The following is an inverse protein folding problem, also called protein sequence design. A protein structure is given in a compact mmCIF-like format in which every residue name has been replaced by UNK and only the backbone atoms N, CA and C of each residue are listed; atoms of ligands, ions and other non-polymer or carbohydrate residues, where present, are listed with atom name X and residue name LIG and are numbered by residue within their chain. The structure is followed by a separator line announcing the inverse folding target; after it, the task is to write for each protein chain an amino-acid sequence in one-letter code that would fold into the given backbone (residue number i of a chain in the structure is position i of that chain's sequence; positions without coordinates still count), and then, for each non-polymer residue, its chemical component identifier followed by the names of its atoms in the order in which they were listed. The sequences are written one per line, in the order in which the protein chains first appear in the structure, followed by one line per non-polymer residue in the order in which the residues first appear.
data_IF_565865823272
#
_entry.id   IF_565865823272
#
_cell.length_a   1.000
_cell.length_b   1.000
_cell.length_c   1.000
_cell.angle_alpha   90.00
_cell.angle_beta   90.00
_cell.angle_gamma   90.00
#
_symmetry.space_group_name_H-M   'P 1'
#
loop_
_entity.id
_entity.type
_entity.pdbx_description
1 polymer ?
#
# COMPACT_ATOMS: atom_id res chain seq x y z
N UNK A 1 5.07 18.32 -2.73
CA UNK A 1 4.24 17.49 -1.65
C UNK A 1 5.16 16.21 -1.52
N UNK A 2 6.05 15.52 -0.59
CA UNK A 2 6.73 14.60 -0.47
C UNK A 2 5.96 13.29 -0.53
N UNK A 3 6.59 12.03 -1.41
CA UNK A 3 5.09 10.89 -1.73
C UNK A 3 6.51 9.25 -0.84
N UNK A 4 6.33 9.31 0.32
CA UNK A 4 6.85 7.52 0.70
C UNK A 4 6.03 6.59 0.35
N UNK A 5 7.13 5.49 -0.31
CA UNK A 5 6.36 4.11 -0.22
C UNK A 5 6.88 3.45 0.64
N UNK A 6 6.28 2.69 1.60
CA UNK A 6 6.54 1.62 2.68
C UNK A 6 6.47 0.44 1.58
N UNK A 7 7.09 -0.85 1.65
CA UNK A 7 6.69 -2.22 1.40
C UNK A 7 7.22 -2.78 2.64
N UNK A 8 6.13 -3.60 2.10
CA UNK A 8 5.85 -4.85 3.92
C UNK A 8 6.91 -6.21 3.93
N UNK A 9 7.05 -5.87 5.14
CA UNK A 9 8.34 -7.31 5.74
C UNK A 9 9.09 -7.74 4.89
N UNK A 10 10.27 -8.53 4.82
CA UNK A 10 11.49 -8.33 4.36
C UNK A 10 11.69 -10.01 4.41
N UNK A 11 13.05 -10.47 3.39
CA UNK A 11 12.84 -11.55 3.33
C UNK A 11 13.08 -12.68 4.41
N UNK A 12 13.65 -12.30 5.49
CA UNK A 12 13.11 -13.23 6.89
C UNK A 12 11.86 -13.32 7.45
N UNK A 13 11.08 -12.42 7.04
CA UNK A 13 9.97 -12.78 7.76
C UNK A 13 8.89 -14.11 7.55
N UNK A 14 9.04 -14.92 8.59
CA UNK A 14 8.10 -16.20 8.04
C UNK A 14 7.19 -16.27 7.88
N UNK A 15 6.46 -17.14 6.70
CA UNK A 15 4.79 -16.94 6.85
C UNK A 15 4.13 -16.16 5.64
N UNK A 16 5.42 -15.15 5.23
CA UNK A 16 4.98 -14.38 4.18
C UNK A 16 4.78 -14.59 2.84
N UNK A 17 3.95 -15.32 2.18
CA UNK A 17 4.39 -16.16 0.85
C UNK A 17 3.04 -17.21 0.32
N UNK A 18 3.25 -17.27 -0.68
CA UNK A 18 1.84 -18.23 -1.50
C UNK A 18 2.18 -19.85 -0.50
N UNK A 19 1.16 -20.39 -0.48
CA UNK A 19 1.53 -22.16 0.10
C UNK A 19 2.65 -22.62 -1.06
N UNK A 20 2.36 -22.65 -2.68
CA UNK A 20 3.33 -23.01 -3.14
C UNK A 20 4.99 -22.69 -3.29
N UNK A 21 4.90 -21.10 -2.51
CA UNK A 21 5.91 -20.55 -3.01
C UNK A 21 6.16 -19.64 -3.97
N UNK A 22 5.28 -19.75 -4.73
CA UNK A 22 5.13 -18.57 -6.13
C UNK A 22 4.73 -17.10 -6.12
N UNK A 23 4.90 -16.43 -5.26
CA UNK A 23 4.38 -15.76 -4.62
C UNK A 23 5.30 -15.57 -3.58
N UNK A 24 6.46 -14.70 -2.96
CA UNK A 24 6.86 -13.75 -1.74
C UNK A 24 6.43 -12.36 -1.50
N UNK A 25 5.35 -12.15 -0.72
CA UNK A 25 5.20 -10.52 -0.02
C UNK A 25 6.44 -9.92 -0.15
N UNK A 26 7.39 -10.04 0.70
CA UNK A 26 8.84 -9.34 0.80
C UNK A 26 9.00 -8.81 -0.67
N UNK A 27 9.04 -9.59 -1.59
CA UNK A 27 9.53 -9.39 -2.69
C UNK A 27 8.94 -8.96 -3.90
N UNK A 28 7.63 -9.37 -3.60
CA UNK A 28 6.69 -8.74 -4.56
C UNK A 28 5.88 -7.42 -4.34
N UNK A 29 6.00 -6.92 -2.92
CA UNK A 29 6.09 -5.47 -2.25
C UNK A 29 7.12 -4.40 -2.80
N UNK A 30 8.35 -5.03 -2.68
CA UNK A 30 9.47 -4.11 -2.87
C UNK A 30 9.50 -3.82 -4.63
N UNK A 31 8.77 -4.62 -5.72
CA UNK A 31 8.74 -4.30 -6.70
C UNK A 31 7.46 -3.78 -7.79
N UNK A 32 7.03 -3.62 -6.62
CA UNK A 32 5.65 -2.70 -6.93
C UNK A 32 5.92 -1.49 -6.55
N UNK A 33 6.49 -1.13 -5.21
CA UNK A 33 6.55 -0.03 -4.84
C UNK A 33 7.84 0.72 -5.67
N UNK A 34 8.85 -0.36 -5.87
CA UNK A 34 9.85 0.13 -7.13
C UNK A 34 9.30 1.10 -8.28
N UNK A 35 8.19 0.31 -9.18
CA UNK A 35 7.20 0.56 -9.94
C UNK A 35 6.97 2.27 -9.75
N UNK A 36 5.97 2.28 -8.66
CA UNK A 36 4.79 3.10 -8.14
C UNK A 36 6.01 4.27 -7.73
N UNK A 37 7.13 4.35 -7.46
CA UNK A 37 8.14 5.36 -6.69
C UNK A 37 8.65 6.04 -8.25
N UNK A 38 9.44 5.01 -9.15
CA UNK A 38 9.70 5.27 -10.46
C UNK A 38 8.70 5.88 -11.73
N UNK A 39 7.50 5.25 -11.32
CA UNK A 39 6.53 6.11 -12.49
C UNK A 39 6.05 7.28 -11.62
N UNK A 40 5.90 7.83 -10.67
CA UNK A 40 5.81 8.93 -9.85
C UNK A 40 6.74 10.30 -10.10
N UNK A 41 8.20 9.68 -10.11
CA UNK A 41 9.35 10.09 -10.82
C UNK A 41 9.37 10.75 -11.86
N UNK A 42 8.62 10.00 -12.59
CA UNK A 42 8.73 10.12 -14.05
C UNK A 42 8.08 11.18 -14.48
N UNK A 43 7.00 11.70 -13.76
CA UNK A 43 5.80 12.22 -13.66
C UNK A 43 5.95 13.58 -13.14
N UNK A 44 7.29 13.86 -12.21
CA UNK A 44 8.27 14.79 -11.72
C UNK A 44 7.13 15.09 -10.34
N UNK A 45 6.93 14.07 -10.13
CA UNK A 45 6.88 13.84 -8.24
C UNK A 45 7.74 13.58 -7.39
N UNK A 46 8.15 13.69 -6.14
CA UNK A 46 8.99 13.47 -5.31
C UNK A 46 8.73 12.23 -4.61
N UNK A 47 8.88 11.29 -5.10
CA UNK A 47 8.67 10.05 -4.75
C UNK A 47 9.87 9.33 -4.40
N UNK A 48 9.95 8.56 -3.18
CA UNK A 48 10.65 7.37 -2.43
C UNK A 48 10.76 6.26 -1.53
N UNK A 49 10.74 5.30 -1.68
CA UNK A 49 11.23 4.18 -1.16
C UNK A 49 11.67 4.60 0.20
N UNK A 50 10.81 3.95 1.50
CA UNK A 50 11.79 4.18 3.21
C UNK A 50 12.02 3.13 3.17
N UNK A 51 12.21 1.41 2.60
CA UNK A 51 12.77 0.96 3.16
C UNK A 51 13.59 -0.19 1.73
N UNK A 52 14.94 -0.12 1.68
CA UNK A 52 15.60 -0.14 0.50
C UNK A 52 16.32 -2.03 1.08
N UNK A 53 16.33 -2.22 2.57
CA UNK A 53 16.92 -3.32 2.75
C UNK A 53 16.42 -4.86 2.39
N UNK A 54 16.70 -5.97 2.02
CA UNK A 54 16.00 -7.20 1.73
C UNK A 54 15.48 -7.83 3.17
N UNK A 55 16.44 -7.44 4.20
CA UNK A 55 16.00 -8.11 5.12
C UNK A 55 14.89 -7.47 5.63
N UNK A 56 13.53 -7.28 6.99
CA UNK A 56 12.73 -7.09 7.68
C UNK A 56 13.65 -6.01 8.59
N UNK A 57 12.85 -4.82 8.30
CA UNK A 57 13.24 -3.44 9.16
C UNK A 57 11.91 -3.30 10.07
N UNK A 58 12.53 -3.22 11.27
CA UNK A 58 11.35 -3.09 12.22
C UNK A 58 10.32 -2.10 12.16
N UNK A 59 9.10 -2.33 12.42
CA UNK A 59 8.36 -1.01 12.34
C UNK A 59 8.48 0.37 13.08
N UNK A 60 8.64 0.11 14.20
CA UNK A 60 9.28 1.01 14.93
C UNK A 60 10.47 2.52 13.92
N UNK A 61 11.15 1.59 13.27
CA UNK A 61 11.97 2.12 12.38
C UNK A 61 11.62 2.44 11.20
N UNK A 62 10.67 1.81 10.58
CA UNK A 62 10.15 2.02 9.47
C UNK A 62 9.23 3.66 9.64
N UNK A 63 8.76 3.75 10.50
CA UNK A 63 7.58 4.93 11.35
C UNK A 63 8.80 6.44 11.73
N UNK A 64 9.97 5.96 12.44
CA UNK A 64 11.16 6.80 12.52
C UNK A 64 11.77 7.45 11.29
N UNK A 65 11.93 6.59 10.56
CA UNK A 65 12.23 7.04 9.11
C UNK A 65 10.91 8.04 8.33
N UNK A 66 9.94 7.63 8.38
CA UNK A 66 8.84 8.79 8.02
C UNK A 66 8.47 9.85 8.51
N UNK A 67 8.51 9.69 10.06
CA UNK A 67 8.49 10.54 11.01
C UNK A 67 9.66 11.72 10.54
N UNK A 68 11.46 11.55 10.46
CA UNK A 68 12.32 12.30 9.84
C UNK A 68 11.98 13.14 9.17
N UNK A 69 11.58 12.58 7.56
CA UNK A 69 10.95 13.11 6.93
C UNK A 69 9.80 14.19 6.88
N UNK A 70 8.86 13.68 7.61
CA UNK A 70 7.77 14.64 8.51
C UNK A 70 8.43 16.07 9.30
N UNK A 71 9.52 15.91 10.01
CA UNK A 71 10.18 17.12 10.48
C UNK A 71 10.50 17.46 9.22
N UNK A 72 11.21 17.42 8.60
CA UNK A 72 12.15 18.42 7.35
C UNK A 72 11.45 18.99 6.32
N UNK A 73 9.71 18.54 6.18
CA UNK A 73 9.08 18.65 4.86
C UNK A 73 8.15 19.56 5.36
N UNK A 74 7.25 18.96 6.87
CA UNK A 74 6.35 19.36 7.35
C UNK A 74 5.12 18.59 7.36
N UNK A 75 4.60 17.63 8.45
CA UNK A 75 3.52 16.86 7.99
C UNK A 75 2.79 16.74 7.29
N UNK A 76 1.95 18.11 7.15
CA UNK A 76 0.98 17.95 5.88
C UNK A 76 1.16 17.98 4.15
N UNK A 77 2.95 18.26 4.26
CA UNK A 77 3.32 17.87 2.81
C UNK A 77 4.22 16.84 2.47
N UNK A 78 3.69 15.86 3.74
CA UNK A 78 4.06 14.12 3.16
C UNK A 78 2.81 13.38 3.00
N UNK A 79 3.21 12.50 2.42
CA UNK A 79 1.78 11.08 2.50
C UNK A 79 3.01 9.91 2.20
N UNK A 80 1.69 9.04 2.98
CA UNK A 80 2.67 7.49 3.28
C UNK A 80 1.52 6.64 2.55
N UNK A 81 1.86 5.56 1.43
CA UNK A 81 1.38 4.25 1.10
C UNK A 81 2.20 3.55 1.21
N UNK A 82 1.68 2.21 2.18
CA UNK A 82 2.47 1.29 2.48
C UNK A 82 2.04 0.00 1.43
N UNK A 83 2.67 -0.79 0.81
CA UNK A 83 2.59 -1.74 0.07
C UNK A 83 2.21 -3.53 0.77
N UNK A 84 1.16 -4.10 0.85
CA UNK A 84 0.96 -5.56 1.31
C UNK A 84 0.48 -6.29 0.48
N UNK A 85 0.28 -8.19 1.10
CA UNK A 85 -0.23 -8.89 0.42
C UNK A 85 -1.50 -9.39 1.75
N UNK A 86 -2.46 -9.62 1.37
CA UNK A 86 -3.32 -9.78 2.49
C UNK A 86 -3.13 -11.17 2.83
N UNK A 87 -3.49 -12.10 3.61
CA UNK A 87 -3.10 -13.30 4.32
C UNK A 87 -4.57 -13.46 5.26
N UNK A 88 -5.06 -15.15 4.67
CA UNK A 88 -6.42 -15.55 5.62
C UNK A 88 -5.76 -16.67 6.80
N UNK A 89 -4.86 -17.09 6.52
CA UNK A 89 -4.13 -17.99 7.22
C UNK A 89 -2.60 -17.41 6.96
N UNK A 90 -1.41 -18.82 7.17
CA UNK A 90 -0.22 -18.75 7.76
C UNK A 90 0.97 -19.02 6.52
N UNK A 91 0.47 -19.01 5.59
CA UNK A 91 1.13 -19.56 4.30
C UNK A 91 0.88 -20.93 4.07
N UNK A 92 0.24 -21.82 4.89
CA UNK A 92 1.04 -23.46 4.85
C UNK A 92 -0.04 -23.84 4.09
N UNK A 93 -1.55 -23.34 3.48
CA UNK A 93 -2.74 -23.78 2.78
C UNK A 93 -3.09 -23.16 2.25
N UNK A 94 -3.57 -23.06 1.22
CA UNK A 94 -4.39 -22.38 0.01
C UNK A 94 -6.01 -21.90 1.23
N UNK A 95 -6.57 -20.39 1.04
CA UNK A 95 -7.21 -20.26 1.94
C UNK A 95 -8.67 -19.43 0.45
N UNK A 96 -9.68 -19.66 0.99
CA UNK A 96 -10.98 -19.03 0.29
C UNK A 96 -11.33 -17.26 -0.14
N UNK A 97 -10.43 -16.69 0.97
CA UNK A 97 -10.47 -15.46 1.34
C UNK A 97 -9.66 -14.69 -0.01
N UNK A 98 -10.67 -13.36 -0.51
CA UNK A 98 -9.70 -12.87 -1.60
C UNK A 98 -10.15 -11.31 -1.89
N UNK A 99 -9.47 -10.71 -2.74
CA UNK A 99 -10.00 -9.23 -3.14
C UNK A 99 -9.13 -8.41 -2.38
N UNK A 100 -8.79 -6.94 -3.52
CA UNK A 100 -8.03 -6.11 -2.56
C UNK A 100 -8.89 -5.46 -1.71
N UNK A 101 -8.10 -4.18 -0.56
CA UNK A 101 -8.39 -3.42 0.68
C UNK A 101 -7.39 -2.19 0.90
N UNK A 102 -8.11 -1.21 1.11
CA UNK A 102 -7.00 -0.52 1.51
C UNK A 102 -7.45 0.21 3.04
N UNK A 103 -6.22 0.09 3.63
CA UNK A 103 -6.60 0.62 5.23
C UNK A 103 -6.00 1.72 5.69
N UNK A 104 -7.17 2.66 6.70
CA UNK A 104 -6.76 3.79 7.27
C UNK A 104 -6.57 3.46 9.28
N UNK A 105 -5.95 4.38 9.64
CA UNK A 105 -5.81 4.44 11.35
C UNK A 105 -7.40 4.75 11.77
N UNK A 106 -7.98 4.51 12.70
CA UNK A 106 -9.04 4.74 13.70
C UNK A 106 -9.42 6.29 13.60
N UNK A 107 -10.92 6.48 13.06
CA UNK A 107 -11.25 7.77 13.49
C UNK A 107 -11.35 8.62 12.00
N UNK A 108 -11.80 9.92 11.57
CA UNK A 108 -11.63 10.90 10.39
C UNK A 108 -10.57 11.23 10.12
N UNK A 109 -9.69 11.20 9.45
CA UNK A 109 -8.65 11.36 9.43
C UNK A 109 -7.92 11.93 7.93
N UNK A 110 -6.72 12.61 7.36
CA UNK A 110 -6.64 12.91 6.31
C UNK A 110 -6.34 12.10 4.86
N UNK A 111 -6.04 10.63 5.72
CA UNK A 111 -5.68 9.63 5.11
C UNK A 111 -6.88 9.31 4.31
N UNK A 112 -7.97 9.34 4.89
CA UNK A 112 -9.48 8.75 4.63
C UNK A 112 -9.40 9.37 2.62
N UNK A 113 -9.01 10.51 2.55
CA UNK A 113 -9.40 10.83 1.05
C UNK A 113 -7.80 10.52 0.17
N UNK A 114 -7.34 10.01 0.61
CA UNK A 114 -6.51 9.37 -0.72
C UNK A 114 -6.90 7.68 -0.48
N UNK A 115 -7.62 7.32 0.44
CA UNK A 115 -8.52 5.84 0.59
C UNK A 115 -9.19 5.96 -0.33
N UNK A 116 -10.36 6.61 -0.43
CA UNK A 116 -11.47 7.04 -1.65
C UNK A 116 -10.58 7.07 -2.70
N UNK A 117 -9.57 7.84 -3.06
CA UNK A 117 -8.92 8.07 -4.39
C UNK A 117 -8.30 6.58 -4.72
N UNK A 118 -7.64 5.64 -3.99
CA UNK A 118 -7.42 4.30 -4.06
C UNK A 118 -8.54 3.62 -4.23
N UNK A 119 -9.73 3.58 -3.76
CA UNK A 119 -10.94 2.82 -4.01
C UNK A 119 -11.44 2.91 -5.30
N UNK A 120 -12.08 4.53 -5.62
CA UNK A 120 -11.89 5.02 -7.14
C UNK A 120 -11.45 4.76 -7.66
N UNK A 121 -9.96 4.59 -8.05
CA UNK A 121 -9.16 3.89 -8.76
C UNK A 121 -9.14 2.30 -9.25
N UNK A 122 -9.29 1.88 -8.17
CA UNK A 122 -9.40 0.51 -8.22
C UNK A 122 -10.45 -0.17 -8.66
N UNK A 123 -11.52 0.44 -8.67
CA UNK A 123 -13.00 0.34 -9.56
C UNK A 123 -13.07 0.00 -10.89
N UNK A 124 -11.80 1.04 -11.42
CA UNK A 124 -11.45 1.29 -13.03
C UNK A 124 -10.39 0.13 -12.89
N UNK A 125 -9.43 -0.12 -12.43
CA UNK A 125 -8.42 -0.85 -12.78
C UNK A 125 -8.60 -2.14 -12.53
N UNK A 126 -9.60 -3.04 -11.50
CA UNK A 126 -9.39 -4.14 -10.94
C UNK A 126 -10.79 -4.43 -11.80
N UNK A 127 -10.26 -4.75 -12.74
CA UNK A 127 -11.75 -5.20 -13.77
C UNK A 127 -11.80 -6.82 -13.56
N UNK A 128 -12.89 -7.32 -12.77
CA UNK A 128 -13.47 -8.44 -12.68
C UNK A 128 -12.78 -8.96 -11.11
N UNK A 129 -12.25 -8.69 -10.55
CA UNK A 129 -11.61 -8.77 -9.07
C UNK A 129 -12.60 -8.26 -8.02
N UNK A 130 -12.19 -8.48 -6.94
CA UNK A 130 -13.26 -8.48 -5.97
C UNK A 130 -12.68 -7.11 -4.91
N UNK A 131 -12.80 -6.46 -4.99
CA UNK A 131 -13.08 -4.80 -4.12
C UNK A 131 -13.82 -5.18 -2.39
N UNK A 132 -12.26 -4.78 -1.58
CA UNK A 132 -13.34 -5.43 0.03
C UNK A 132 -13.08 -4.27 0.22
N UNK A 133 -14.74 -3.25 0.77
CA UNK A 133 -15.08 -2.46 0.98
C UNK A 133 -15.22 -2.25 2.59
N UNK A 134 -14.99 -0.88 3.67
CA UNK A 134 -16.45 -1.26 4.48
C UNK A 134 -16.54 0.31 4.47
N UNK A 135 -18.42 0.20 4.03
CA UNK A 135 -18.84 1.43 4.33
C UNK A 135 -20.05 1.65 5.65
N UNK A 136 -19.15 1.65 6.91
CA UNK A 136 -20.02 1.51 8.33
C UNK A 136 -19.81 2.74 8.87
N UNK A 137 -18.73 4.07 7.99
CA UNK A 137 -18.56 5.41 8.63
C UNK A 137 -17.77 6.55 7.46
N UNK A 138 -19.15 6.29 6.22
CA UNK A 138 -19.54 7.41 5.45
C UNK A 138 -18.27 6.79 4.26
N UNK A 139 -16.84 6.41 3.86
CA UNK A 139 -15.86 5.88 3.32
C UNK A 139 -15.77 4.25 2.73
N UNK A 140 -15.34 4.20 2.08
CA UNK A 140 -14.84 2.58 1.60
C UNK A 140 -13.89 1.99 2.43
N UNK A 141 -12.80 2.54 2.83
CA UNK A 141 -11.53 1.91 3.62
C UNK A 141 -11.67 1.00 5.16
N UNK A 142 -10.68 0.33 5.42
CA UNK A 142 -11.08 -0.26 6.40
C UNK A 142 -10.35 -0.04 7.32
N UNK A 143 -10.49 0.43 8.70
CA UNK A 143 -9.64 1.15 10.21
C UNK A 143 -9.02 0.31 10.58
N UNK A 144 -7.67 0.37 10.84
CA UNK A 144 -7.20 -0.78 11.68
C UNK A 144 -6.07 0.12 12.78
N UNK A 145 -5.39 -0.15 13.67
CA UNK A 145 -4.86 0.31 14.08
C UNK A 145 -3.00 -0.38 14.19
N UNK A 146 -2.72 -0.19 12.65
CA UNK A 146 -1.31 -0.60 12.41
C UNK A 146 -0.74 0.25 12.33
N UNK A 147 0.63 -0.50 12.87
CA UNK A 147 1.72 0.27 13.33
C UNK A 147 2.03 1.16 12.61
N UNK A 148 2.22 1.40 11.80
CA UNK A 148 2.69 2.27 10.47
C UNK A 148 1.91 3.31 9.89
N UNK A 149 0.60 3.10 10.67
CA UNK A 149 -0.49 4.16 10.10
C UNK A 149 -0.74 4.44 11.72
N UNK A 150 -0.62 4.16 12.67
CA UNK A 150 -1.15 5.07 14.23
C UNK A 150 0.38 5.65 14.27
N UNK A 151 1.55 5.12 14.33
CA UNK A 151 2.72 5.68 14.81
C UNK A 151 3.51 6.85 13.58
N UNK A 152 2.96 6.68 12.45
CA UNK A 152 3.59 7.94 11.67
C UNK A 152 2.89 9.26 11.71
N UNK A 153 3.31 10.68 11.25
CA UNK A 153 2.52 11.90 11.52
C UNK A 153 2.16 12.51 10.44
N UNK A 154 2.28 11.78 9.31
CA UNK A 154 1.89 12.31 8.08
C UNK A 154 0.32 11.05 7.84
N UNK A 155 -0.82 11.41 6.40
CA UNK A 155 -1.63 10.90 6.17
C UNK A 155 -0.78 9.80 5.24
N UNK A 156 -1.59 8.60 5.87
CA UNK A 156 -1.07 7.25 5.96
C UNK A 156 -1.52 5.92 5.03
N UNK A 157 -1.87 5.34 4.50
CA UNK A 157 -2.58 4.63 4.20
C UNK A 157 -1.33 3.25 3.63
N UNK A 158 -2.24 2.24 4.26
CA UNK A 158 -1.81 0.64 4.01
C UNK A 158 -2.67 -0.53 2.89
N UNK A 159 -2.75 -0.48 1.74
CA UNK A 159 -3.38 -1.06 1.35
C UNK A 159 -2.47 -2.70 1.07
N UNK A 160 -3.83 -4.17 1.15
CA UNK A 160 -3.95 -4.92 0.79
C UNK A 160 -4.18 -5.31 -0.92
N UNK A 161 -3.02 -5.46 -1.14
CA UNK A 161 -3.37 -6.09 -2.47
C UNK A 161 -3.31 -7.32 -3.01
N UNK A 162 -4.68 -7.98 -2.72
CA UNK A 162 -5.31 -9.49 -3.17
C UNK A 162 -4.56 -9.94 -1.56
N UNK A 163 -4.94 -12.00 -2.15
CA UNK A 163 -4.82 -12.20 -0.65
C UNK A 163 -3.27 -13.21 -1.36
N UNK A 164 -2.40 -13.69 -0.76
CA UNK A 164 -1.31 -14.22 -0.92
C UNK A 164 -1.47 -15.51 -1.13
N UNK A 165 -2.44 -16.54 -0.33
CA UNK A 165 -2.89 -17.56 0.10
C UNK A 165 -4.10 -17.74 -0.36
N UNK A 166 -4.42 -16.92 -1.56
CA UNK A 166 -5.38 -17.46 -2.51
C UNK A 166 -5.15 -17.74 -3.84
N UNK A 167 -5.61 -18.67 -4.68
CA UNK A 167 -5.32 -19.32 -6.22
C UNK A 167 -5.52 -18.30 -7.25
N UNK A 168 -6.19 -17.68 -7.06
CA UNK A 168 -6.75 -16.50 -8.19
C UNK A 168 -5.99 -15.33 -7.91
N UNK A 169 -6.14 -15.02 -6.69
CA UNK A 169 -5.56 -13.80 -6.52
C UNK A 169 -3.81 -13.80 -6.48
N UNK A 170 -3.32 -15.21 -6.30
CA UNK A 170 -1.83 -14.80 -6.57
C UNK A 170 -1.38 -15.52 -7.95
N UNK A 171 -2.63 -15.98 -8.90
CA UNK A 171 -2.27 -15.88 -10.03
C UNK A 171 -2.61 -14.49 -10.98
N UNK A 172 -3.46 -13.73 -10.22
CA UNK A 172 -3.33 -11.87 -10.57
C UNK A 172 -2.35 -11.47 -10.35
N UNK A 173 -1.64 -11.58 -9.12
CA UNK A 173 -0.79 -10.54 -8.76
C UNK A 173 0.43 -10.99 -9.23
N UNK A 174 0.61 -12.64 -9.96
CA UNK A 174 2.38 -12.84 -10.30
C UNK A 174 1.91 -12.70 -12.26
N UNK A 175 0.92 -11.89 -12.61
CA UNK A 175 0.78 -11.31 -14.42
C UNK A 175 1.19 -10.33 -14.06
N UNK A 176 1.64 -9.61 -15.19
CA UNK A 176 1.95 -8.59 -15.31
C UNK A 176 1.02 -7.73 -15.63
N UNK A 177 -0.24 -8.03 -16.21
CA UNK A 177 -1.34 -7.38 -15.97
C UNK A 177 -1.93 -6.90 -15.18
N UNK A 178 -2.05 -7.75 -13.84
CA UNK A 178 -2.25 -7.63 -12.48
C UNK A 178 -1.45 -6.84 -11.58
N UNK A 179 0.35 -6.68 -11.77
CA UNK A 179 1.21 -6.04 -11.97
C UNK A 179 0.88 -4.70 -12.18
N UNK A 180 0.58 -4.31 -13.05
CA UNK A 180 0.60 -2.72 -14.02
C UNK A 180 -0.63 -2.30 -13.43
N UNK A 181 -2.23 -3.16 -13.44
CA UNK A 181 -3.28 -2.38 -12.26
C UNK A 181 -3.07 -1.96 -11.14
N UNK A 182 -2.56 -2.46 -10.32
CA UNK A 182 -1.64 -2.20 -8.88
C UNK A 182 -1.58 -1.08 -9.41
N UNK A 183 0.08 -1.14 -9.88
CA UNK A 183 0.66 0.00 -10.22
C UNK A 183 0.03 1.15 -10.41
N UNK A 184 -0.94 0.81 -11.50
CA UNK A 184 -1.21 2.07 -12.06
C UNK A 184 -2.46 2.79 -11.15
N UNK A 185 -3.54 2.21 -10.34
CA UNK A 185 -4.12 2.28 -9.24
C UNK A 185 -3.63 3.37 -8.52
N UNK A 186 -2.06 2.84 -7.53
CA UNK A 186 -1.76 3.57 -6.71
C UNK A 186 -1.12 5.08 -7.46
N UNK A 187 -0.47 4.99 -8.25
CA UNK A 187 -0.19 6.46 -8.92
C UNK A 187 -0.81 7.45 -9.61
N UNK A 188 -2.23 6.77 -9.94
CA UNK A 188 -3.13 7.91 -10.48
C UNK A 188 -3.95 8.29 -9.01
N UNK A 189 -4.05 7.52 -8.08
CA UNK A 189 -5.05 7.72 -6.60
C UNK A 189 -3.83 8.83 -6.18
N UNK A 190 -2.45 8.66 -5.87
CA UNK A 190 -1.79 9.94 -5.60
C UNK A 190 -2.08 11.14 -6.32
N UNK A 191 -1.63 10.77 -7.38
CA UNK A 191 -1.47 11.85 -8.34
C UNK A 191 -2.82 13.24 -7.90
N UNK A 192 -3.99 12.38 -8.34
CA UNK A 192 -4.89 12.97 -7.94
C UNK A 192 -5.43 13.36 -6.46
N UNK A 193 -4.83 12.98 -5.55
CA UNK A 193 -4.65 13.31 -4.06
C UNK A 193 -3.90 14.43 -3.63
N UNK A 194 -2.16 14.49 -4.75
CA UNK A 194 -1.66 15.63 -4.81
C UNK A 194 -1.95 17.17 -5.34
N UNK A 195 -2.93 16.80 -6.38
CA UNK A 195 -3.45 18.05 -7.47
C UNK A 195 -4.54 18.57 -6.20
N UNK A 196 -5.38 17.47 -5.77
CA UNK A 196 -6.48 18.08 -4.68
C UNK A 196 -5.96 19.05 -3.51
N UNK A 197 -5.05 18.32 -2.85
CA UNK A 197 -4.56 18.68 -1.65
C UNK A 197 -3.44 19.01 -1.18
N UNK A 198 -2.32 18.90 -2.53
CA UNK A 198 -1.08 19.22 -2.34
C UNK A 198 -1.04 20.61 -2.59
N UNK A 199 -0.16 21.39 -1.41
CA UNK A 199 0.09 23.13 -1.83
C UNK A 199 1.56 23.29 -3.03
N UNK A 200 0.35 23.78 -3.98
CA UNK A 200 1.77 24.47 -4.96
C UNK A 200 2.75 24.72 -4.13
N UNK A 201 3.65 24.36 -4.36
CA UNK A 201 4.77 25.58 -3.50
C UNK A 201 5.56 26.73 -4.64
#
# INVERSE_FOLDING_TARGET
MKILIDNGHGENTPGKRSPDGSLREYAYAREIADRIAHELSARGYDAERIVREAVDVPLSERARRVNEVCGRYGTANVVLVSIHCNAAGNGAEWMNARGWSAYTSKGKTKADKLATFLYEEAEKNFISQRIRKDNSDDDPDREENFYILSKTKCPAVLTENFFQDNKDDVLYLCSEEGKQAIVKTHVEAITRYIQKYGKMV
#
